data_IF_108024779918
#
_entry.id   IF_108024779918
#
_cell.length_a   1.000
_cell.length_b   1.000
_cell.length_c   1.000
_cell.angle_alpha   90.00
_cell.angle_beta   90.00
_cell.angle_gamma   90.00
#
_symmetry.space_group_name_H-M   'P 1'
#
loop_
_entity.id
_entity.type
_entity.pdbx_description
1 polymer ?
#
# COMPACT_ATOMS: atom_id res chain seq x y z
N UNK A 1 55.38 -9.08 -24.17
CA UNK A 1 53.79 -8.74 -24.40
C UNK A 1 53.50 -9.98 -23.68
N UNK A 2 52.32 -9.56 -23.01
CA UNK A 2 51.32 -10.21 -21.62
C UNK A 2 51.22 -9.77 -20.46
N UNK A 3 50.71 -8.92 -20.56
CA UNK A 3 49.71 -8.25 -19.70
C UNK A 3 48.57 -9.46 -19.07
N UNK A 4 48.61 -9.97 -17.85
CA UNK A 4 47.17 -10.36 -17.36
C UNK A 4 47.15 -9.94 -16.05
N UNK A 5 46.21 -9.03 -15.95
CA UNK A 5 45.65 -8.41 -14.77
C UNK A 5 44.50 -9.15 -14.12
N UNK A 6 44.88 -9.55 -13.13
CA UNK A 6 44.03 -10.30 -12.01
C UNK A 6 43.21 -9.35 -11.40
N UNK A 7 42.35 -8.32 -11.66
CA UNK A 7 40.91 -7.51 -10.87
C UNK A 7 40.27 -8.40 -10.38
N UNK A 8 41.03 -9.07 -9.05
CA UNK A 8 39.37 -9.72 -7.89
C UNK A 8 38.77 -8.58 -7.31
N UNK A 9 37.92 -7.74 -7.71
CA UNK A 9 36.88 -6.96 -7.08
C UNK A 9 36.18 -8.16 -6.02
N UNK A 10 36.47 -8.36 -4.87
CA UNK A 10 35.96 -9.35 -4.05
C UNK A 10 34.43 -8.12 -3.59
N UNK A 11 33.12 -9.00 -4.05
CA UNK A 11 32.09 -8.47 -3.70
C UNK A 11 31.21 -8.77 -2.51
N UNK A 12 32.29 -7.82 -1.52
CA UNK A 12 31.26 -8.39 -0.33
C UNK A 12 30.06 -8.06 0.08
N UNK A 13 29.46 -8.96 0.17
CA UNK A 13 27.50 -9.39 0.67
C UNK A 13 27.75 -8.18 1.77
N UNK A 14 27.33 -7.49 1.43
CA UNK A 14 26.38 -6.27 2.50
C UNK A 14 25.25 -6.87 2.30
N UNK A 15 24.68 -7.34 3.22
CA UNK A 15 23.73 -6.72 3.92
C UNK A 15 22.88 -5.84 4.04
N UNK A 16 22.28 -5.15 2.78
CA UNK A 16 21.77 -4.23 3.33
C UNK A 16 20.66 -4.00 3.35
N UNK A 17 19.91 -3.17 4.39
CA UNK A 17 18.69 -2.41 4.57
C UNK A 17 18.08 -2.41 2.89
N UNK A 18 17.18 -3.04 2.91
CA UNK A 18 15.96 -2.66 1.78
C UNK A 18 16.07 -1.34 1.27
N UNK A 19 16.82 -1.17 -0.22
CA UNK A 19 16.98 -0.07 -0.65
C UNK A 19 15.86 0.48 -1.20
N UNK A 20 15.08 1.65 0.02
CA UNK A 20 14.24 2.80 -0.56
C UNK A 20 14.12 3.42 -2.02
N UNK A 21 13.45 2.77 -2.55
CA UNK A 21 13.42 3.64 -4.26
C UNK A 21 12.24 5.08 -3.57
N UNK A 22 12.73 5.95 -4.33
CA UNK A 22 11.79 7.37 -4.20
C UNK A 22 11.45 7.91 -5.97
N UNK A 23 10.10 8.11 -5.64
CA UNK A 23 9.21 8.86 -6.85
C UNK A 23 9.32 10.11 -6.77
N UNK A 24 9.82 11.23 -7.92
CA UNK A 24 9.12 12.44 -7.99
C UNK A 24 8.29 12.62 -9.11
N UNK A 25 7.58 13.17 -9.26
CA UNK A 25 6.96 13.85 -10.68
C UNK A 25 7.47 14.87 -11.70
N UNK A 26 8.18 15.85 -10.92
CA UNK A 26 8.72 16.61 -11.23
C UNK A 26 9.85 16.36 -12.28
N UNK A 27 10.14 16.74 -13.67
CA UNK A 27 10.91 16.44 -14.90
C UNK A 27 12.01 17.07 -14.27
N UNK A 28 13.10 15.93 -14.60
CA UNK A 28 14.34 15.64 -14.30
C UNK A 28 14.93 17.01 -15.52
N UNK A 29 15.39 18.15 -14.83
CA UNK A 29 15.80 19.67 -15.29
C UNK A 29 16.38 20.14 -14.25
N UNK A 30 16.38 19.74 -13.19
CA UNK A 30 17.07 20.72 -12.00
C UNK A 30 18.06 19.59 -10.97
N UNK A 31 19.21 19.98 -11.23
CA UNK A 31 20.23 19.56 -10.58
C UNK A 31 19.93 18.63 -9.49
N UNK A 32 20.46 17.55 -9.32
CA UNK A 32 19.96 16.93 -8.28
C UNK A 32 20.27 16.91 -6.62
N UNK A 33 19.00 17.66 -6.15
CA UNK A 33 19.01 18.38 -4.64
C UNK A 33 18.57 16.90 -3.94
N UNK A 34 19.45 16.26 -3.09
CA UNK A 34 18.71 14.98 -2.60
C UNK A 34 17.03 15.18 -1.86
N UNK A 35 15.99 14.66 -2.45
CA UNK A 35 14.63 14.68 -2.18
C UNK A 35 14.63 13.90 -0.71
N UNK A 36 15.08 15.05 -0.01
CA UNK A 36 14.50 14.47 1.84
C UNK A 36 13.21 13.64 1.17
N UNK A 37 13.23 12.59 2.15
CA UNK A 37 12.07 11.68 2.19
C UNK A 37 11.54 11.64 3.37
N UNK A 38 10.21 12.02 3.87
CA UNK A 38 10.20 12.18 5.12
C UNK A 38 9.70 10.63 5.92
N UNK A 39 9.98 10.48 7.13
CA UNK A 39 9.48 9.25 7.93
C UNK A 39 8.00 9.53 8.43
N UNK A 40 7.27 8.51 8.11
CA UNK A 40 6.02 9.17 8.95
C UNK A 40 6.07 8.62 10.11
N UNK A 41 5.00 9.62 11.05
CA UNK A 41 5.43 9.63 12.35
C UNK A 41 3.30 9.32 12.99
N UNK A 42 3.73 9.03 14.36
CA UNK A 42 2.49 8.66 15.09
C UNK A 42 1.65 9.15 14.81
N UNK A 43 0.05 9.09 14.27
CA UNK A 43 -0.86 9.64 13.42
C UNK A 43 -0.76 10.39 12.22
N UNK A 44 0.29 9.95 11.36
CA UNK A 44 0.34 10.47 9.80
C UNK A 44 -0.50 9.33 9.31
N UNK A 45 -0.98 9.86 7.58
CA UNK A 45 -1.61 8.62 7.30
C UNK A 45 -0.72 8.40 6.20
N UNK A 46 -0.87 6.92 5.84
CA UNK A 46 0.09 5.97 4.70
C UNK A 46 -1.04 5.46 3.95
N UNK A 47 -0.70 5.67 2.94
CA UNK A 47 -1.63 5.62 1.46
C UNK A 47 -1.03 4.27 0.73
N UNK A 48 -1.14 2.97 0.71
CA UNK A 48 -0.58 2.48 -0.56
C UNK A 48 -1.37 0.92 -1.38
N UNK A 49 -1.12 0.53 -2.03
CA UNK A 49 -1.87 -0.43 -2.84
C UNK A 49 -1.37 -1.74 -1.96
N UNK A 50 -2.12 -2.46 -2.08
CA UNK A 50 -2.50 -3.55 -1.39
C UNK A 50 -2.09 -5.67 -2.34
N UNK A 51 -1.93 -5.91 -2.11
CA UNK A 51 -1.42 -7.08 -3.47
C UNK A 51 -1.02 -8.62 -2.32
N UNK A 52 -0.75 -8.37 -0.97
CA UNK A 52 -0.01 -9.31 -0.81
C UNK A 52 -0.26 -9.09 1.41
N UNK A 53 -0.14 -10.07 2.33
CA UNK A 53 -0.34 -10.22 3.71
C UNK A 53 1.20 -9.40 3.37
N UNK A 54 1.95 -9.65 3.23
CA UNK A 54 3.49 -9.55 2.84
C UNK A 54 3.44 -7.88 3.03
N UNK A 55 2.16 -7.44 2.22
CA UNK A 55 2.48 -5.56 2.31
C UNK A 55 2.25 -5.03 3.96
N UNK A 56 1.24 -6.14 4.59
CA UNK A 56 1.34 -5.74 6.18
C UNK A 56 2.50 -5.94 7.23
N UNK A 57 2.86 -7.19 6.53
CA UNK A 57 4.13 -7.50 7.33
C UNK A 57 5.32 -6.80 7.11
N UNK A 58 5.66 -6.21 5.76
CA UNK A 58 6.43 -4.70 5.59
C UNK A 58 5.62 -3.68 6.85
N UNK A 59 5.24 -2.86 6.45
CA UNK A 59 4.70 -1.79 7.21
C UNK A 59 4.84 -1.82 8.53
N UNK A 60 3.81 -3.52 9.44
CA UNK A 60 4.30 -3.89 10.72
C UNK A 60 5.82 -4.02 11.20
N UNK A 61 6.79 -4.28 9.86
CA UNK A 61 8.43 -4.38 10.57
C UNK A 61 9.22 -2.85 10.44
N UNK A 62 8.11 -2.02 9.86
CA UNK A 62 9.26 -0.49 9.33
C UNK A 62 8.68 0.61 10.55
N UNK A 63 7.52 0.03 10.76
CA UNK A 63 6.56 1.75 11.33
C UNK A 63 5.63 1.80 12.75
N UNK A 64 5.62 -0.22 13.07
CA UNK A 64 4.24 -0.34 13.90
C UNK A 64 3.18 -0.01 13.59
N UNK A 65 2.41 0.48 12.66
CA UNK A 65 1.25 1.36 12.29
C UNK A 65 -0.02 0.51 12.88
N UNK A 66 -0.86 1.24 12.85
CA UNK A 66 -2.56 1.09 12.89
C UNK A 66 -2.73 0.98 11.21
N UNK A 67 -3.65 -0.40 11.33
CA UNK A 67 -4.18 -0.34 9.99
C UNK A 67 -5.63 0.12 10.12
N UNK A 68 -6.01 0.25 8.78
CA UNK A 68 -7.86 0.50 8.93
C UNK A 68 -8.27 -0.79 7.47
N UNK A 69 -9.94 -1.22 8.43
CA UNK A 69 -10.58 -1.87 7.52
C UNK A 69 -11.34 -0.97 7.01
N UNK A 70 -12.08 -0.78 5.86
CA UNK A 70 -12.64 0.73 5.26
C UNK A 70 -14.36 -0.33 4.86
N UNK A 71 -15.45 0.30 5.33
CA UNK A 71 -16.48 -0.12 5.06
C UNK A 71 -17.12 0.27 3.49
N UNK A 72 -17.26 -0.25 2.81
CA UNK A 72 -17.53 -0.11 1.68
C UNK A 72 -18.99 1.04 1.36
N UNK A 73 -20.20 0.74 2.06
CA UNK A 73 -21.29 1.64 2.51
C UNK A 73 -21.07 2.86 3.21
N UNK A 74 -20.24 2.74 4.10
CA UNK A 74 -20.50 4.26 5.31
C UNK A 74 -18.87 5.08 5.04
N UNK A 75 -17.97 4.37 4.48
CA UNK A 75 -16.85 4.64 4.22
C UNK A 75 -16.10 5.07 5.77
N UNK A 76 -17.05 4.60 6.65
CA UNK A 76 -16.22 4.77 8.01
C UNK A 76 -15.05 3.56 8.46
N UNK A 77 -14.40 3.04 9.05
CA UNK A 77 -13.29 2.77 9.36
C UNK A 77 -13.35 1.77 10.43
N UNK A 78 -12.63 0.60 10.83
CA UNK A 78 -12.23 0.11 11.93
C UNK A 78 -10.75 -0.02 11.96
N UNK A 79 -9.90 0.21 13.43
CA UNK A 79 -8.46 0.34 13.24
C UNK A 79 -8.05 -1.50 13.63
N UNK A 80 -6.97 -1.74 13.23
CA UNK A 80 -6.76 -3.14 13.52
C UNK A 80 -5.29 -2.94 13.49
N UNK A 81 -4.61 -3.28 14.29
CA UNK A 81 -3.01 -3.64 14.92
C UNK A 81 -2.11 -5.01 14.98
N UNK A 82 -1.00 -5.03 14.98
CA UNK A 82 -0.48 -6.61 14.86
C UNK A 82 -0.74 -7.52 14.34
N UNK A 83 -0.64 -8.54 14.74
CA UNK A 83 -1.39 -10.04 14.04
C UNK A 83 -2.90 -9.82 13.84
N UNK A 84 -3.67 -8.91 14.42
CA UNK A 84 -4.96 -8.95 14.04
C UNK A 84 -5.27 -7.97 12.37
N UNK A 85 -4.55 -7.54 12.13
CA UNK A 85 -4.37 -7.04 11.19
C UNK A 85 -3.72 -8.24 9.76
N UNK A 86 -2.66 -8.31 9.95
CA UNK A 86 -2.17 -9.55 9.27
C UNK A 86 -3.16 -10.16 9.40
N UNK A 87 -3.98 -11.22 9.39
CA UNK A 87 -5.09 -12.68 9.93
C UNK A 87 -6.37 -11.34 9.23
N UNK A 88 -6.91 -10.28 9.25
CA UNK A 88 -7.53 -9.94 8.66
C UNK A 88 -6.81 -9.99 7.15
N UNK A 89 -5.63 -8.85 6.46
CA UNK A 89 -5.53 -9.23 5.20
C UNK A 89 -5.43 -10.81 4.26
N UNK A 90 -5.34 -12.05 5.09
CA UNK A 90 -5.91 -12.98 4.69
C UNK A 90 -6.90 -13.46 4.46
N UNK A 91 -7.85 -13.00 4.91
CA UNK A 91 -9.45 -13.00 4.73
C UNK A 91 -10.14 -12.50 3.39
N UNK A 92 -10.77 -12.60 2.94
CA UNK A 92 -12.07 -11.63 2.08
C UNK A 92 -12.65 -10.79 2.42
N UNK A 93 -12.56 -9.16 2.14
CA UNK A 93 -13.11 -8.37 2.94
C UNK A 93 -14.33 -8.60 3.48
N UNK A 94 -14.93 -8.00 5.07
CA UNK A 94 -16.18 -8.20 5.15
C UNK A 94 -17.03 -7.08 4.38
N UNK A 95 -17.85 -7.29 3.80
CA UNK A 95 -19.15 -6.16 2.91
C UNK A 95 -19.59 -5.17 3.86
N UNK A 96 -19.38 -5.49 5.37
CA UNK A 96 -20.04 -4.54 5.99
C UNK A 96 -19.43 -4.35 7.32
N UNK A 97 -19.50 -3.13 7.92
CA UNK A 97 -18.44 -3.42 9.39
C UNK A 97 -19.68 -2.90 9.97
N UNK A 98 -19.59 -3.81 11.73
CA UNK A 98 -20.95 -3.50 12.55
C UNK A 98 -20.28 -2.13 13.31
N UNK A 99 -21.67 -1.70 13.47
CA UNK A 99 -21.70 0.46 13.42
C UNK A 99 -21.59 0.53 15.12
N UNK A 100 -21.10 -0.62 15.99
CA UNK A 100 -19.93 -0.09 16.98
C UNK A 100 -18.50 -0.02 17.07
N UNK A 101 -18.04 -0.51 16.43
CA UNK A 101 -16.47 -0.06 15.65
C UNK A 101 -15.79 1.12 14.79
N UNK A 102 -17.32 1.54 14.14
CA UNK A 102 -16.76 2.36 12.76
C UNK A 102 -16.99 3.59 13.59
N UNK A 103 -15.46 3.57 13.15
CA UNK A 103 -14.95 5.29 13.34
C UNK A 103 -14.30 6.17 12.29
N UNK A 104 -14.37 7.20 12.23
CA UNK A 104 -13.39 7.93 10.90
C UNK A 104 -12.07 7.99 10.79
N UNK A 105 -11.41 8.62 9.76
CA UNK A 105 -10.37 8.76 10.03
C UNK A 105 -9.29 9.32 10.63
N UNK A 106 -10.00 10.57 10.76
CA UNK A 106 -9.30 11.98 11.65
C UNK A 106 -9.39 11.34 13.69
N UNK A 107 -10.59 10.91 13.94
CA UNK A 107 -10.97 10.01 14.97
C UNK A 107 -9.12 8.76 15.27
N UNK A 108 -9.21 7.99 14.09
CA UNK A 108 -7.85 7.06 14.21
C UNK A 108 -7.03 7.77 14.38
N UNK A 109 -6.66 8.54 13.69
CA UNK A 109 -5.15 9.53 13.63
C UNK A 109 -5.06 10.03 14.74
N UNK A 110 -5.91 10.56 15.34
CA UNK A 110 -5.70 11.26 16.89
C UNK A 110 -5.74 10.29 17.33
N UNK A 111 -6.14 9.10 17.46
CA UNK A 111 -5.80 8.48 19.33
C UNK A 111 -4.55 7.50 18.69
N UNK A 112 -4.27 7.58 17.46
CA UNK A 112 -3.03 7.08 17.16
C UNK A 112 -2.19 8.31 17.65
N UNK A 113 -2.29 9.43 17.18
CA UNK A 113 -1.13 10.56 17.84
C UNK A 113 -1.19 10.51 18.92
N UNK A 114 -2.30 10.63 19.91
CA UNK A 114 -2.42 10.42 21.50
C UNK A 114 -1.74 9.12 22.29
N UNK A 115 -1.76 7.81 21.60
CA UNK A 115 -1.29 6.78 21.79
C UNK A 115 0.09 6.45 21.13
N UNK A 116 0.80 6.98 20.90
CA UNK A 116 1.54 7.40 19.98
C UNK A 116 2.33 5.87 18.88
N UNK A 117 0.87 5.29 18.51
CA UNK A 117 0.44 3.73 18.05
C UNK A 117 1.31 3.92 16.59
N UNK A 118 1.98 5.02 16.12
CA UNK A 118 2.42 4.35 14.76
C UNK A 118 1.79 5.49 13.86
N UNK A 119 2.06 5.35 12.49
CA UNK A 119 0.89 6.06 11.45
C UNK A 119 -0.12 4.69 11.82
N UNK A 120 -1.39 5.69 10.36
CA UNK A 120 -1.72 4.49 10.05
C UNK A 120 -2.41 4.65 8.86
N UNK A 121 -1.94 2.83 8.03
CA UNK A 121 -1.85 2.93 7.07
C UNK A 121 -3.30 2.34 6.35
N UNK A 122 -3.57 2.69 5.20
CA UNK A 122 -4.62 2.75 4.22
C UNK A 122 -4.64 2.15 3.15
N UNK A 123 -5.31 0.88 2.91
CA UNK A 123 -5.10 0.40 1.80
C UNK A 123 -6.76 0.58 1.16
N UNK A 124 -6.75 1.58 0.10
CA UNK A 124 -7.89 2.13 -0.66
C UNK A 124 -8.42 1.00 -1.67
N UNK A 125 -7.92 0.50 -2.08
CA UNK A 125 -8.42 -0.86 -2.59
C UNK A 125 -9.60 -1.79 -2.01
N UNK A 126 -9.60 -1.69 -0.84
CA UNK A 126 -10.52 -2.35 0.14
C UNK A 126 -10.06 -3.75 0.23
N UNK A 127 -9.26 -4.30 -0.94
CA UNK A 127 -8.50 -5.77 -0.66
C UNK A 127 -7.44 -6.30 -1.27
N UNK A 128 -7.04 -7.22 -1.24
CA UNK A 128 -5.48 -7.55 -2.08
C UNK A 128 -5.93 -7.78 -3.29
N UNK A 129 -5.09 -7.23 -4.09
CA UNK A 129 -5.09 -7.44 -5.78
C UNK A 129 -4.11 -8.75 -5.76
N UNK A 130 -4.15 -8.39 -6.69
CA UNK A 130 -3.02 -9.90 -7.80
C UNK A 130 -1.59 -9.69 -8.15
N UNK A 131 -1.48 -7.82 -7.99
CA UNK A 131 -0.26 -7.44 -8.08
C UNK A 131 0.05 -7.09 -9.36
N UNK A 132 -0.51 -7.41 -10.96
CA UNK A 132 -0.26 -7.06 -11.63
C UNK A 132 -1.50 -5.80 -12.72
N UNK A 133 -2.17 -5.10 -11.57
CA UNK A 133 -2.86 -4.27 -11.85
C UNK A 133 -3.36 -3.68 -10.71
N UNK A 134 -4.18 -2.47 -10.72
CA UNK A 134 -4.47 -1.66 -9.33
C UNK A 134 -5.79 -1.89 -9.62
N UNK A 135 -6.62 -2.14 -8.14
CA UNK A 135 -8.09 -2.20 -8.26
C UNK A 135 -8.59 -0.21 -8.22
N UNK A 136 -9.59 -0.45 -8.46
CA UNK A 136 -10.43 0.95 -8.05
C UNK A 136 -9.91 1.12 -7.11
N UNK A 137 -10.09 2.34 -6.66
CA UNK A 137 -9.52 3.26 -5.02
C UNK A 137 -10.99 3.56 -4.91
N UNK A 138 -11.44 3.45 -3.12
CA UNK A 138 -12.45 3.98 -2.69
C UNK A 138 -12.41 5.38 -2.07
N UNK A 139 -13.78 6.02 -2.55
CA UNK A 139 -13.13 7.48 -2.05
C UNK A 139 -13.33 7.87 -0.99
N UNK A 140 -12.00 8.08 -0.25
CA UNK A 140 -12.25 7.96 0.92
C UNK A 140 -11.84 9.52 1.56
N UNK A 141 -11.46 10.27 0.83
CA UNK A 141 -11.12 11.53 1.20
C UNK A 141 -12.46 12.39 0.43
N UNK A 142 -13.31 12.20 -0.07
CA UNK A 142 -14.59 12.45 -0.27
C UNK A 142 -15.51 12.87 0.83
N UNK A 143 -15.45 12.57 2.14
CA UNK A 143 -16.00 12.27 3.73
C UNK A 143 -14.90 13.39 3.99
N UNK A 144 -15.42 14.75 4.32
CA UNK A 144 -14.83 15.40 5.33
C UNK A 144 -14.18 14.88 6.94
N UNK A 145 -14.72 14.32 7.36
CA UNK A 145 -15.08 13.41 8.91
C UNK A 145 -13.46 12.56 8.32
N UNK A 146 -12.87 12.24 7.23
CA UNK A 146 -11.67 11.46 7.19
C UNK A 146 -10.48 12.34 6.98
N UNK A 147 -10.10 13.16 6.21
CA UNK A 147 -9.91 14.65 6.39
C UNK A 147 -9.28 14.86 7.72
N UNK A 148 -7.48 14.76 7.85
CA UNK A 148 -7.07 15.06 9.27
C UNK A 148 -5.89 16.44 8.63
N UNK A 149 -6.06 17.38 9.08
CA UNK A 149 -5.35 18.87 8.85
C UNK A 149 -4.06 18.60 9.41
N UNK A 150 -4.03 18.02 10.87
CA UNK A 150 -2.75 17.75 11.47
C UNK A 150 -1.82 16.54 10.85
N UNK A 151 -2.18 15.83 9.99
CA UNK A 151 -1.67 14.63 9.71
C UNK A 151 -0.67 14.63 8.14
N UNK A 152 0.51 14.30 8.48
CA UNK A 152 1.10 14.52 6.70
C UNK A 152 0.16 13.36 6.01
N UNK A 153 0.36 12.87 4.98
CA UNK A 153 -0.34 12.39 3.75
C UNK A 153 1.46 11.64 3.39
N UNK A 154 1.58 10.30 3.43
CA UNK A 154 2.38 9.18 2.60
C UNK A 154 2.14 8.58 1.62
N UNK A 155 2.61 8.69 0.39
CA UNK A 155 2.57 7.31 -0.29
C UNK A 155 3.61 6.53 -0.99
N UNK A 156 2.91 4.76 -0.98
CA UNK A 156 3.75 4.16 -0.84
C UNK A 156 3.03 3.23 -1.95
N UNK A 157 4.11 2.95 -3.02
CA UNK A 157 3.43 2.24 -3.89
C UNK A 157 4.84 0.57 -3.70
N UNK A 158 4.40 -0.62 -3.24
CA UNK A 158 4.70 -1.86 -3.11
C UNK A 158 4.68 -2.44 -4.67
N UNK A 159 5.98 -3.34 -4.92
CA UNK A 159 5.30 -4.14 -6.24
C UNK A 159 6.53 -5.37 -5.79
N UNK A 160 5.89 -6.12 -6.67
CA UNK A 160 6.45 -7.49 -6.70
C UNK A 160 7.12 -8.21 -7.75
N UNK A 161 7.98 -7.65 -8.02
CA UNK A 161 8.90 -8.58 -9.14
C UNK A 161 9.78 -9.73 -9.01
N UNK A 162 8.46 -11.01 -9.65
CA UNK A 162 9.11 -12.39 -9.65
C UNK A 162 9.51 -12.82 -11.31
N UNK A 163 9.80 -14.23 -11.61
CA UNK A 163 9.87 -15.05 -12.67
C UNK A 163 9.17 -16.24 -12.73
N UNK A 164 9.55 -17.19 -11.37
CA UNK A 164 8.57 -18.27 -11.56
C UNK A 164 7.35 -17.82 -10.46
N UNK A 165 7.74 -17.85 -9.47
CA UNK A 165 6.46 -17.78 -8.38
C UNK A 165 6.08 -16.61 -7.84
N UNK A 166 4.92 -16.12 -7.94
CA UNK A 166 4.33 -15.47 -7.74
C UNK A 166 4.35 -14.97 -6.21
N UNK A 167 4.61 -13.81 -5.21
CA UNK A 167 4.61 -13.32 -3.73
C UNK A 167 3.38 -12.93 -3.66
N UNK A 168 2.32 -12.36 -4.17
CA UNK A 168 1.43 -12.09 -3.73
C UNK A 168 0.50 -12.71 -3.82
N UNK A 169 -0.12 -12.56 -2.44
CA UNK A 169 -1.10 -13.81 -2.06
C UNK A 169 -2.57 -13.06 -2.61
N UNK A 170 -3.20 -13.69 -3.88
CA UNK A 170 -4.69 -13.05 -4.09
C UNK A 170 -5.61 -14.19 -3.98
N UNK A 171 -5.69 -15.32 -4.02
CA UNK A 171 -6.53 -16.25 -3.86
C UNK A 171 -5.74 -17.99 -3.56
N UNK A 172 -6.69 -19.02 -2.80
CA UNK A 172 -6.00 -19.92 -2.37
C UNK A 172 -5.44 -20.71 -0.91
N UNK A 173 -4.81 -20.73 -0.23
CA UNK A 173 -4.65 -21.51 1.02
C UNK A 173 -2.82 -20.52 1.58
N UNK A 174 -3.44 -19.62 2.42
CA UNK A 174 -2.26 -19.01 2.65
C UNK A 174 -1.05 -20.02 3.27
N UNK A 175 -0.81 -20.96 3.97
CA UNK A 175 -0.17 -22.04 4.55
C UNK A 175 0.42 -22.57 3.36
N UNK A 176 -0.07 -23.34 2.26
CA UNK A 176 0.42 -23.46 1.07
C UNK A 176 1.10 -22.16 0.36
N UNK A 177 0.99 -20.69 -0.08
CA UNK A 177 1.21 -20.13 -0.72
C UNK A 177 2.71 -19.50 0.49
N UNK A 178 2.50 -19.82 2.08
CA UNK A 178 3.73 -19.54 3.12
C UNK A 178 4.87 -19.92 2.88
N UNK A 179 4.17 -21.65 2.64
CA UNK A 179 5.58 -22.83 2.80
C UNK A 179 6.20 -22.60 0.91
N UNK A 180 5.54 -21.72 0.19
CA UNK A 180 6.45 -21.81 -1.35
C UNK A 180 7.34 -20.60 -1.43
N UNK A 181 6.72 -19.51 -0.71
CA UNK A 181 7.42 -18.36 -0.15
C UNK A 181 8.70 -18.51 0.71
N UNK A 182 8.54 -19.51 1.12
CA UNK A 182 9.98 -19.55 2.24
C UNK A 182 10.98 -20.54 1.78
N UNK A 183 10.37 -21.31 0.07
CA UNK A 183 11.28 -22.61 -0.43
C UNK A 183 12.00 -21.68 -1.17
N UNK A 184 11.63 -20.49 -0.98
CA UNK A 184 12.24 -19.98 -2.36
C UNK A 184 13.79 -18.98 -1.99
N UNK A 185 14.50 -19.20 -2.55
CA UNK A 185 16.24 -18.56 -1.76
C UNK A 185 15.78 -17.32 -1.77
N UNK A 186 15.27 -16.39 -2.54
CA UNK A 186 15.17 -14.85 -2.44
C UNK A 186 13.84 -14.55 -2.90
N UNK A 187 12.87 -13.52 -2.40
CA UNK A 187 11.58 -12.92 -2.40
C UNK A 187 12.13 -11.71 -2.94
N UNK A 188 11.79 -10.70 -4.21
CA UNK A 188 12.65 -9.31 -4.05
C UNK A 188 10.71 -8.58 -4.01
N UNK A 189 11.24 -7.63 -2.70
CA UNK A 189 9.78 -6.29 -2.40
C UNK A 189 10.50 -4.99 -3.11
N UNK A 190 9.98 -4.52 -4.08
CA UNK A 190 10.40 -2.85 -4.43
C UNK A 190 9.48 -1.73 -3.63
N UNK A 191 10.02 -1.34 -2.91
CA UNK A 191 9.42 -0.38 -2.12
C UNK A 191 9.70 1.00 -2.80
N UNK A 192 8.61 1.54 -3.21
CA UNK A 192 8.88 3.27 -3.66
C UNK A 192 7.81 4.31 -2.76
N UNK A 193 8.34 4.84 -2.34
CA UNK A 193 7.69 5.83 -1.70
C UNK A 193 7.68 7.49 -2.65
N UNK A 194 6.62 7.80 -2.43
CA UNK A 194 6.35 9.07 -3.21
C UNK A 194 7.53 10.36 -2.30
N UNK A 195 7.77 10.96 -3.25
CA UNK A 195 8.99 12.21 -2.94
C UNK A 195 7.74 13.25 -1.89
N UNK A 196 7.88 14.05 -0.48
CA UNK A 196 7.05 15.39 0.00
C UNK A 196 6.71 16.26 -1.31
N UNK A 197 7.39 16.31 -1.99
CA UNK A 197 7.07 17.27 -3.31
C UNK A 197 6.28 16.96 -3.97
N UNK A 198 5.70 15.94 -4.01
CA UNK A 198 4.93 15.06 -5.37
C UNK A 198 3.36 14.73 -4.77
N UNK A 199 3.59 14.72 -3.25
CA UNK A 199 2.77 14.19 -2.28
C UNK A 199 1.15 14.81 -1.91
N UNK A 200 0.10 14.63 -2.47
CA UNK A 200 -1.26 15.66 -2.50
C UNK A 200 -1.23 15.61 -0.88
N UNK A 201 -1.62 17.06 -0.79
CA UNK A 201 -1.80 17.72 0.33
C UNK A 201 -3.22 18.32 0.88
N UNK A 202 -4.05 17.79 1.77
CA UNK A 202 -5.20 18.53 2.15
C UNK A 202 -5.66 20.01 2.39
N UNK A 203 -6.25 20.32 1.64
CA UNK A 203 -7.14 21.82 2.10
C UNK A 203 -6.91 22.23 0.71
N UNK A 204 -6.64 21.77 -0.57
CA UNK A 204 -6.53 22.74 -1.90
C UNK A 204 -7.95 22.16 -3.09
N UNK A 205 -8.24 23.45 -2.80
CA UNK A 205 -9.42 23.52 -3.39
C UNK A 205 -9.84 23.59 -4.79
N UNK A 206 -8.79 23.90 -5.43
CA UNK A 206 -8.68 23.85 -6.84
C UNK A 206 -6.77 23.64 -7.13
N UNK A 207 -7.48 23.06 -8.65
CA UNK A 207 -6.07 22.60 -9.08
C UNK A 207 -5.18 23.36 -9.50
N UNK A 208 -3.72 23.68 -9.28
CA UNK A 208 -2.75 24.68 -9.53
C UNK A 208 -2.58 25.06 -10.74
N UNK A 209 -2.92 26.28 -11.57
CA UNK A 209 -3.35 26.27 -13.02
C UNK A 209 -4.51 25.69 -13.65
N UNK A 210 -5.67 25.20 -12.63
CA UNK A 210 -6.95 25.07 -13.32
C UNK A 210 -7.67 25.18 -12.93
N UNK A 211 -9.35 25.71 -12.95
CA UNK A 211 -10.75 25.55 -12.56
C UNK A 211 -11.46 24.87 -12.10
N UNK A 212 -10.93 23.20 -12.71
CA UNK A 212 -11.53 22.23 -12.08
C UNK A 212 -11.37 22.06 -10.73
N UNK A 213 -12.36 21.39 -10.00
CA UNK A 213 -12.57 20.86 -8.74
C UNK A 213 -11.07 20.02 -8.46
N UNK A 214 -10.41 20.14 -7.16
CA UNK A 214 -9.56 19.70 -6.58
C UNK A 214 -10.23 18.19 -6.00
N UNK A 215 -9.62 16.45 -6.91
CA UNK A 215 -10.24 15.66 -6.42
C UNK A 215 -8.98 15.04 -5.46
N UNK A 216 -8.64 14.58 -4.30
CA UNK A 216 -7.71 14.33 -3.07
C UNK A 216 -7.22 12.95 -3.98
N UNK A 217 -8.87 12.11 -4.27
CA UNK A 217 -8.83 10.34 -3.77
C UNK A 217 -7.92 10.07 -5.31
N UNK A 218 -8.46 11.10 -6.62
CA UNK A 218 -8.11 10.85 -7.94
C UNK A 218 -6.70 10.66 -8.02
N UNK A 219 -6.19 11.71 -7.34
CA UNK A 219 -4.48 12.49 -7.21
C UNK A 219 -3.67 11.84 -6.22
N UNK A 220 -4.92 11.05 -5.63
CA UNK A 220 -3.86 9.94 -4.90
C UNK A 220 -3.38 8.25 -5.85
N UNK A 221 -4.70 8.46 -6.46
CA UNK A 221 -4.97 7.08 -7.54
C UNK A 221 -3.83 6.98 -8.60
N UNK A 222 -3.64 8.37 -9.22
CA UNK A 222 -3.05 8.72 -10.50
C UNK A 222 -0.99 9.04 -9.70
N UNK A 223 -1.01 9.10 -8.47
CA UNK A 223 -0.12 9.32 -7.82
C UNK A 223 0.89 7.84 -7.50
N UNK A 224 0.10 7.18 -7.21
CA UNK A 224 0.40 5.43 -6.67
C UNK A 224 0.28 4.91 -8.14
N UNK A 225 -0.56 4.93 -9.12
CA UNK A 225 -0.33 4.23 -10.53
C UNK A 225 1.45 4.57 -11.03
N UNK A 226 1.43 5.68 -11.33
CA UNK A 226 2.68 6.46 -11.78
C UNK A 226 3.93 5.75 -10.67
N UNK A 227 3.66 5.54 -9.81
CA UNK A 227 4.86 4.86 -8.34
C UNK A 227 4.62 3.98 -8.64
N UNK A 228 3.93 3.01 -8.37
CA UNK A 228 3.88 1.83 -9.01
C UNK A 228 4.10 0.91 -10.33
N UNK A 229 4.31 1.79 -11.18
CA UNK A 229 3.67 1.23 -12.44
C UNK A 229 3.04 0.10 -13.13
N UNK A 230 2.13 0.37 -12.33
CA UNK A 230 0.66 -0.90 -12.52
C UNK A 230 -0.57 0.22 -13.33
N UNK A 231 -1.33 -0.82 -13.84
CA UNK A 231 -2.53 -0.28 -14.68
C UNK A 231 -3.20 0.07 -13.65
N UNK A 232 -4.27 1.14 -14.00
CA UNK A 232 -5.88 0.84 -12.69
C UNK A 232 -6.80 0.22 -13.35
N UNK A 233 -7.20 -0.08 -12.71
CA UNK A 233 -8.58 -1.04 -13.66
C UNK A 233 -10.20 -0.57 -13.03
N UNK A 234 -11.24 -1.03 -13.12
CA UNK A 234 -12.17 -0.61 -13.40
C UNK A 234 -12.93 -1.77 -12.14
N UNK A 235 -12.30 -2.94 -11.54
CA UNK A 235 -12.29 -3.66 -10.78
C UNK A 235 -12.73 -3.04 -9.45
N UNK A 236 -13.63 -3.35 -8.17
CA UNK A 236 -13.94 -3.29 -7.14
C UNK A 236 -13.26 -4.48 -5.92
N UNK A 237 -13.23 -3.86 -5.00
CA UNK A 237 -13.08 -5.08 -3.57
C UNK A 237 -14.41 -6.12 -4.09
N UNK A 238 -15.72 -5.62 -3.96
CA UNK A 238 -16.95 -6.17 -4.36
C UNK A 238 -16.84 -7.10 -5.83
N UNK A 239 -16.55 -7.25 -6.76
CA UNK A 239 -15.78 -7.69 -7.44
C UNK A 239 -15.22 -9.09 -7.15
N UNK A 240 -14.04 -8.59 -6.74
CA UNK A 240 -13.24 -9.79 -5.91
C UNK A 240 -14.25 -10.84 -5.19
N UNK A 241 -15.13 -10.36 -4.51
CA UNK A 241 -15.31 -11.02 -3.25
C UNK A 241 -16.41 -12.06 -3.96
N UNK A 242 -16.57 -11.74 -5.03
CA UNK A 242 -18.05 -12.46 -5.87
C UNK A 242 -16.79 -13.64 -6.82
N UNK A 243 -15.52 -12.90 -7.58
CA UNK A 243 -14.69 -13.78 -7.61
C UNK A 243 -14.56 -14.70 -6.82
N UNK A 244 -14.00 -14.70 -5.69
CA UNK A 244 -13.90 -15.47 -4.63
C UNK A 244 -14.86 -16.48 -4.31
N UNK A 245 -16.10 -16.55 -4.52
CA UNK A 245 -17.34 -16.85 -4.46
C UNK A 245 -17.10 -18.00 -5.53
N UNK A 246 -17.08 -17.73 -6.53
CA UNK A 246 -16.99 -18.25 -7.63
C UNK A 246 -16.14 -19.17 -7.48
N UNK A 247 -15.25 -18.81 -7.73
CA UNK A 247 -13.82 -19.71 -7.62
C UNK A 247 -13.82 -21.29 -6.16
N UNK A 248 -14.35 -20.58 -5.23
CA UNK A 248 -14.47 -21.50 -4.18
C UNK A 248 -15.21 -22.68 -4.55
N UNK A 249 -16.24 -22.20 -5.05
CA UNK A 249 -17.47 -22.99 -5.78
C UNK A 249 -17.10 -24.20 -6.90
N UNK A 250 -16.14 -23.60 -8.26
CA UNK A 250 -15.41 -24.42 -9.02
C UNK A 250 -14.96 -25.35 -8.19
N UNK A 251 -14.11 -24.89 -7.32
CA UNK A 251 -13.18 -25.93 -6.66
C UNK A 251 -13.46 -26.90 -6.06
N UNK A 252 -15.07 -27.01 -5.46
CA UNK A 252 -15.68 -28.09 -4.98
C UNK A 252 -16.51 -28.90 -5.93
N UNK A 253 -16.32 -28.55 -7.22
CA UNK A 253 -16.77 -29.18 -8.42
C UNK A 253 -15.82 -30.16 -9.03
N UNK A 254 -14.72 -29.75 -8.79
CA UNK A 254 -13.63 -30.48 -9.47
C UNK A 254 -12.69 -31.37 -8.64
N UNK A 255 -12.86 -30.91 -7.38
CA UNK A 255 -12.79 -32.04 -6.30
C UNK A 255 -13.43 -33.70 -6.31
#
# INVERSE_FOLDING_TARGET
MLSYSADKGEEQLKIGVPSRMTYSSKKAGRRNKPTSTRTPKSGDIVVSNHSSYIDVLYFISRFDPTFVIIDNATLKMQPLRGYAALFASTHPPAALLKASVAKSLSEICTEARATNSGPVVVFPENTSSNGKALLSFLPIFSDLGNEDPKSNLFLFALKYPYKSFCPTYSIGSVFRHLVGLCCQIYNRLVVVQVADDSCPKFGIESKPGSDEPYDLDEEIRLTITAASRLRSTKLTALDKIDFVKYYNERQRIYK
#
